data_IF_747192642897
#
_entry.id   IF_747192642897
#
_cell.length_a   1.000
_cell.length_b   1.000
_cell.length_c   1.000
_cell.angle_alpha   90.00
_cell.angle_beta   90.00
_cell.angle_gamma   90.00
#
_symmetry.space_group_name_H-M   'P 1'
#
loop_
_entity.id
_entity.type
_entity.pdbx_description
1 polymer ?
#
# COMPACT_ATOMS: atom_id res chain seq x y z
N UNK A 1 25.06 -6.60 -1.66
CA UNK A 1 23.88 -6.45 -1.10
C UNK A 1 23.13 -7.00 -0.23
N UNK A 2 22.94 -7.15 0.96
CA UNK A 2 22.88 -7.75 1.75
C UNK A 2 21.39 -8.12 1.24
N UNK A 3 20.28 -9.03 2.13
CA UNK A 3 19.26 -9.49 2.27
C UNK A 3 17.92 -8.15 3.09
N UNK A 4 18.63 -7.82 4.07
CA UNK A 4 17.84 -7.09 4.20
C UNK A 4 18.06 -5.44 3.99
N UNK A 5 19.50 -4.97 3.25
CA UNK A 5 19.66 -3.84 2.55
C UNK A 5 18.42 -4.03 0.80
N UNK A 6 18.41 -5.33 0.34
CA UNK A 6 17.49 -5.48 -0.69
C UNK A 6 16.68 -5.24 -0.25
N UNK A 7 15.62 -5.99 0.59
CA UNK A 7 14.38 -6.06 1.28
C UNK A 7 13.86 -4.09 1.40
N UNK A 8 14.81 -3.61 2.22
CA UNK A 8 14.72 -1.95 2.29
C UNK A 8 14.65 -1.36 1.11
N UNK A 9 15.65 -1.82 -0.17
CA UNK A 9 15.39 -0.62 -0.95
C UNK A 9 14.14 -1.73 -1.96
N UNK A 10 13.66 -2.62 -1.75
CA UNK A 10 12.48 -3.15 -2.46
C UNK A 10 11.17 -2.23 -2.01
N UNK A 11 10.99 -2.08 -0.27
CA UNK A 11 9.86 -1.35 -0.17
C UNK A 11 9.91 0.12 -0.40
N UNK A 12 10.98 0.86 -0.34
CA UNK A 12 11.16 2.63 -0.71
C UNK A 12 10.69 2.69 -1.95
N UNK A 13 11.01 1.08 -2.89
CA UNK A 13 10.83 1.81 -4.40
C UNK A 13 9.30 1.45 -4.77
N UNK A 14 8.37 0.43 -3.85
CA UNK A 14 7.43 0.22 -3.63
C UNK A 14 6.70 1.55 -2.99
N UNK A 15 7.55 2.43 -2.20
CA UNK A 15 6.59 3.51 -1.50
C UNK A 15 6.65 4.74 -2.40
N UNK A 16 7.96 4.74 -3.27
CA UNK A 16 7.94 5.64 -4.17
C UNK A 16 7.04 5.97 -5.05
N UNK A 17 6.67 5.12 -5.96
CA UNK A 17 6.23 4.22 -6.96
C UNK A 17 4.56 4.44 -6.92
N UNK A 18 4.33 4.20 -5.53
CA UNK A 18 2.64 4.19 -4.77
C UNK A 18 2.35 5.73 -4.75
N UNK A 19 3.34 6.58 -4.11
CA UNK A 19 3.27 7.90 -4.46
C UNK A 19 3.47 8.79 -5.28
N UNK A 20 3.92 8.23 -6.37
CA UNK A 20 4.02 8.71 -8.04
C UNK A 20 2.71 8.44 -8.69
N UNK A 21 2.16 7.56 -8.80
CA UNK A 21 0.73 6.90 -9.12
C UNK A 21 -0.19 7.58 -8.75
N UNK A 22 -0.46 7.94 -7.54
CA UNK A 22 -1.06 9.02 -6.58
C UNK A 22 -1.24 10.54 -6.68
N UNK A 23 0.09 10.82 -7.54
CA UNK A 23 0.39 12.62 -7.11
C UNK A 23 -1.00 12.97 -8.68
N UNK A 24 -1.85 13.70 -8.13
CA UNK A 24 -2.21 14.88 -8.64
C UNK A 24 -3.54 14.83 -9.12
N UNK A 25 -4.14 12.65 -8.46
CA UNK A 25 -5.33 12.53 -8.43
C UNK A 25 -6.49 13.52 -7.80
N UNK A 26 -7.46 13.56 -8.34
CA UNK A 26 -9.10 13.85 -7.54
C UNK A 26 -9.50 13.21 -7.04
N UNK A 27 -10.39 13.72 -6.42
CA UNK A 27 -11.41 12.16 -5.38
C UNK A 27 -12.22 11.93 -6.22
N UNK A 28 -12.60 12.18 -7.37
CA UNK A 28 -13.55 11.50 -8.23
C UNK A 28 -12.56 10.55 -9.24
N UNK A 29 -11.08 11.00 -9.82
CA UNK A 29 -10.50 10.01 -10.33
C UNK A 29 -9.96 8.81 -8.81
N UNK A 30 -9.66 9.24 -8.00
CA UNK A 30 -9.22 8.18 -6.73
C UNK A 30 -10.43 6.80 -6.51
N UNK A 31 -11.64 7.53 -6.59
CA UNK A 31 -12.76 6.82 -6.69
C UNK A 31 -13.42 5.98 -7.83
N UNK A 32 -12.73 6.38 -9.31
CA UNK A 32 -13.29 6.00 -10.25
C UNK A 32 -12.44 4.18 -10.07
N UNK A 33 -13.24 3.45 -11.21
CA UNK A 33 -13.26 1.98 -11.13
C UNK A 33 -13.34 1.84 -12.79
N UNK A 34 -13.19 0.76 -13.49
CA UNK A 34 -13.00 0.17 -14.85
C UNK A 34 -14.76 -0.08 -15.11
N UNK A 35 -15.00 -1.26 -13.85
CA UNK A 35 -16.44 -1.72 -13.92
C UNK A 35 -16.75 -1.80 -12.56
N UNK A 36 -17.99 -2.55 -12.38
CA UNK A 36 -18.96 -2.70 -11.46
C UNK A 36 -17.76 -3.72 -9.64
N UNK A 37 -17.33 -4.50 -10.76
CA UNK A 37 -16.47 -5.95 -9.76
C UNK A 37 -15.70 -5.46 -9.66
N UNK A 38 -14.64 -4.19 -10.27
CA UNK A 38 -13.48 -3.50 -10.03
C UNK A 38 -13.42 -2.86 -8.74
N UNK A 39 -12.12 -2.85 -8.30
CA UNK A 39 -11.80 -2.10 -7.38
C UNK A 39 -11.33 -0.59 -7.12
N UNK A 40 -12.21 0.70 -6.85
CA UNK A 40 -11.58 1.89 -6.96
C UNK A 40 -10.03 2.28 -6.70
N UNK A 41 -9.19 3.03 -7.35
CA UNK A 41 -7.60 3.09 -7.25
C UNK A 41 -7.56 3.65 -5.49
N UNK A 42 -8.37 4.18 -5.23
CA UNK A 42 -8.42 4.46 -3.69
C UNK A 42 -8.58 3.29 -2.76
N UNK A 43 -9.56 2.53 -3.08
CA UNK A 43 -9.26 1.10 -2.41
C UNK A 43 -8.49 0.24 -2.27
N UNK A 44 -7.74 -0.14 -3.62
CA UNK A 44 -6.48 -0.55 -3.88
C UNK A 44 -5.62 -0.22 -2.64
N UNK A 45 -5.24 1.33 -2.90
CA UNK A 45 -4.25 1.77 -1.48
C UNK A 45 -4.50 1.77 -0.65
N UNK A 46 -5.66 1.78 0.13
CA UNK A 46 -5.98 1.57 1.20
C UNK A 46 -5.68 0.07 1.49
N UNK A 47 -6.03 -1.35 0.64
CA UNK A 47 -6.03 -2.17 1.01
C UNK A 47 -4.67 -2.62 1.01
N UNK A 48 -3.82 -2.54 0.19
CA UNK A 48 -2.05 -2.52 -0.03
C UNK A 48 -1.57 -2.06 1.35
N UNK A 49 -1.86 -1.07 2.02
CA UNK A 49 -1.02 -0.37 3.35
C UNK A 49 -1.91 -0.97 4.40
N UNK A 50 -2.92 -1.59 4.47
CA UNK A 50 -3.38 -1.56 5.83
C UNK A 50 -2.99 -4.03 5.38
N UNK A 51 -2.54 -4.13 4.22
CA UNK A 51 -1.95 -5.17 4.17
C UNK A 51 -0.59 -5.82 4.76
N UNK A 52 -0.07 -4.31 4.31
CA UNK A 52 1.48 -3.82 4.90
C UNK A 52 1.99 -4.14 6.45
N UNK A 53 0.66 -2.88 6.96
CA UNK A 53 0.40 -3.04 8.39
C UNK A 53 0.33 -4.02 8.58
N UNK A 54 -0.82 -4.94 8.61
CA UNK A 54 -0.84 -6.68 9.01
C UNK A 54 0.26 -7.37 9.24
N UNK A 55 1.16 -7.07 7.89
CA UNK A 55 2.38 -8.06 8.00
C UNK A 55 3.68 -7.57 8.89
N UNK A 56 3.59 -6.43 9.39
CA UNK A 56 4.89 -5.95 10.17
C UNK A 56 4.23 -6.01 11.51
N UNK A 57 3.20 -5.73 12.10
CA UNK A 57 2.61 -5.65 13.35
C UNK A 57 2.01 -7.02 13.99
N UNK A 58 1.39 -7.48 12.81
CA UNK A 58 1.05 -8.79 13.39
C UNK A 58 1.98 -9.84 13.26
N UNK A 59 2.42 -10.45 11.93
CA UNK A 59 2.80 -11.30 11.66
C UNK A 59 4.47 -11.30 11.89
N UNK A 60 5.23 -10.12 11.77
CA UNK A 60 6.54 -9.69 12.38
C UNK A 60 6.54 -9.46 13.48
N UNK A 61 5.81 -8.84 14.52
CA UNK A 61 6.19 -8.18 15.39
C UNK A 61 5.21 -9.02 16.82
N UNK A 62 4.00 -9.68 16.85
CA UNK A 62 2.94 -9.65 17.55
C UNK A 62 1.95 -9.29 18.05
N UNK A 63 2.62 -8.05 17.55
CA UNK A 63 1.28 -6.82 18.08
C UNK A 63 0.37 -6.52 16.94
N UNK A 64 -1.16 -5.81 17.74
CA UNK A 64 -2.20 -5.43 17.07
C UNK A 64 -1.63 -4.40 16.07
N UNK A 65 -2.92 -4.59 14.55
CA UNK A 65 -2.19 -3.26 13.48
C UNK A 65 -2.56 -1.95 14.13
N UNK A 66 -2.10 -1.21 13.83
CA UNK A 66 -1.92 0.28 13.90
C UNK A 66 -3.47 0.92 13.78
N UNK A 67 -4.29 0.44 12.99
CA UNK A 67 -5.53 1.27 12.55
C UNK A 67 -6.71 0.05 12.84
N UNK A 68 -6.46 -0.87 14.05
CA UNK A 68 -7.23 -1.41 14.86
C UNK A 68 -8.40 -0.99 15.95
#
# INVERSE_FOLDING_TARGET
MSLIEFTRDTLEDYRTRLHRALDGLTDDELNWRPNRESNSIAFVMWHTTRVEDRWFQVFAQGKSDVWS
#
